data_IF_924725474616
#
_entry.id   IF_924725474616
#
_cell.length_a   1.000
_cell.length_b   1.000
_cell.length_c   1.000
_cell.angle_alpha   90.00
_cell.angle_beta   90.00
_cell.angle_gamma   90.00
#
_symmetry.space_group_name_H-M   'P 1'
#
loop_
_entity.id
_entity.type
_entity.pdbx_description
1 polymer ?
#
# COMPACT_ATOMS: atom_id res chain seq x y z
N UNK A 1 -15.95 15.75 8.94
CA UNK A 1 -15.45 15.55 6.94
C UNK A 1 -16.29 14.18 6.41
N UNK A 2 -17.41 14.20 5.81
CA UNK A 2 -17.39 12.88 4.76
C UNK A 2 -16.51 12.44 4.10
N UNK A 3 -15.64 11.54 4.67
CA UNK A 3 -15.32 10.13 3.52
C UNK A 3 -15.73 10.20 2.54
N UNK A 4 -14.90 10.82 1.06
CA UNK A 4 -15.64 10.66 -0.37
C UNK A 4 -16.43 9.22 0.33
N UNK A 5 -17.27 8.95 -0.01
CA UNK A 5 -18.13 7.70 -0.17
C UNK A 5 -18.92 7.07 -1.25
N UNK A 6 -17.81 6.69 -2.31
CA UNK A 6 -18.08 6.17 -3.31
C UNK A 6 -16.78 5.17 -3.08
N UNK A 7 -17.23 4.12 -1.91
CA UNK A 7 -16.87 3.05 -2.12
C UNK A 7 -16.59 1.98 -3.10
N UNK A 8 -16.93 2.10 -3.91
CA UNK A 8 -16.86 1.16 -4.95
C UNK A 8 -15.58 0.54 -5.14
N UNK A 9 -14.94 -0.19 -4.69
CA UNK A 9 -13.62 -0.76 -4.92
C UNK A 9 -12.72 -0.74 -6.13
N UNK A 10 -11.54 -0.48 -6.50
CA UNK A 10 -11.37 -0.75 -7.62
C UNK A 10 -10.63 -1.66 -7.98
N UNK A 11 -11.30 -2.75 -8.30
CA UNK A 11 -11.09 -4.12 -8.13
C UNK A 11 -10.05 -5.00 -9.11
N UNK A 12 -10.26 -3.97 -10.35
CA UNK A 12 -8.70 -3.83 -11.69
C UNK A 12 -7.34 -3.90 -10.30
N UNK A 13 -7.37 -2.41 -9.69
CA UNK A 13 -5.55 -2.14 -9.22
C UNK A 13 -5.69 -3.16 -7.81
N UNK A 14 -6.67 -3.39 -7.07
CA UNK A 14 -6.80 -4.73 -5.98
C UNK A 14 -6.01 -6.03 -6.50
N UNK A 15 -6.05 -6.20 -7.78
CA UNK A 15 -6.12 -7.61 -8.70
C UNK A 15 -4.54 -7.78 -8.93
N UNK A 16 -3.64 -6.33 -9.38
CA UNK A 16 -2.55 -5.77 -9.70
C UNK A 16 -1.93 -6.19 -8.85
N UNK A 17 -2.40 -5.62 -7.36
CA UNK A 17 -1.44 -5.37 -6.14
C UNK A 17 -1.38 -7.06 -5.67
N UNK A 18 -2.88 -7.58 -5.57
CA UNK A 18 -2.35 -9.23 -5.39
C UNK A 18 -1.63 -9.86 -5.95
N UNK A 19 -1.27 -9.32 -8.10
CA UNK A 19 -0.35 -10.46 -8.21
C UNK A 19 0.95 -10.24 -8.38
N UNK A 20 1.20 -8.30 -7.95
CA UNK A 20 2.53 -8.18 -7.35
C UNK A 20 3.12 -8.56 -5.96
N UNK A 21 2.45 -9.10 -4.84
CA UNK A 21 2.39 -9.70 -3.93
C UNK A 21 3.01 -10.99 -4.28
N UNK A 22 2.64 -11.41 -5.41
CA UNK A 22 2.63 -13.19 -5.72
C UNK A 22 3.81 -13.20 -6.15
N UNK A 23 4.42 -12.02 -6.91
CA UNK A 23 5.64 -12.23 -8.28
C UNK A 23 6.55 -11.90 -6.60
N UNK A 24 6.32 -11.07 -6.05
CA UNK A 24 7.51 -10.98 -4.92
C UNK A 24 7.91 -12.25 -3.94
N UNK A 25 7.01 -12.75 -3.67
CA UNK A 25 6.82 -14.47 -2.85
C UNK A 25 7.00 -15.48 -3.27
N UNK A 26 7.37 -15.41 -4.80
CA UNK A 26 7.73 -16.90 -5.25
C UNK A 26 8.98 -16.88 -6.38
N UNK A 27 9.53 -14.98 -6.49
CA UNK A 27 10.83 -14.71 -7.03
C UNK A 27 12.05 -14.58 -5.70
N UNK A 28 13.53 -15.01 -5.99
CA UNK A 28 14.26 -14.52 -5.36
C UNK A 28 14.73 -12.85 -5.51
N UNK A 29 14.52 -12.59 -4.56
CA UNK A 29 15.24 -10.33 -4.77
C UNK A 29 16.42 -10.58 -5.00
N UNK A 30 17.05 -10.26 -5.55
CA UNK A 30 18.53 -10.10 -5.69
C UNK A 30 19.07 -8.50 -5.78
N UNK A 31 18.10 -7.56 -5.76
CA UNK A 31 18.11 -6.29 -5.41
C UNK A 31 19.33 -5.29 -4.36
N UNK A 32 20.27 -5.41 -4.43
CA UNK A 32 20.57 -5.45 -2.88
C UNK A 32 20.02 -4.08 -2.08
N UNK A 33 19.48 -2.97 -2.44
CA UNK A 33 18.96 -1.68 -2.42
C UNK A 33 16.99 -2.28 -1.87
N UNK A 34 16.62 -3.07 -2.37
CA UNK A 34 15.43 -3.55 -2.19
C UNK A 34 15.10 -4.29 -0.83
N UNK A 35 14.08 -4.37 -0.20
CA UNK A 35 13.19 -5.06 1.07
C UNK A 35 12.09 -5.36 1.39
N UNK A 36 11.56 -5.78 1.90
CA UNK A 36 10.40 -6.89 2.52
C UNK A 36 10.49 -5.44 4.03
N UNK A 37 9.40 -4.50 3.93
CA UNK A 37 8.75 -3.76 5.46
C UNK A 37 7.90 -4.59 6.26
N UNK A 38 8.01 -4.05 7.40
CA UNK A 38 7.14 -4.89 8.48
C UNK A 38 5.32 -4.46 8.09
N UNK A 39 4.61 -5.24 8.75
CA UNK A 39 3.13 -4.97 8.28
C UNK A 39 2.73 -3.46 9.30
N UNK A 40 3.61 -3.98 10.13
CA UNK A 40 3.38 -2.41 11.28
C UNK A 40 3.72 -1.13 10.53
N UNK A 41 4.58 -0.90 9.57
CA UNK A 41 4.48 -0.03 8.49
C UNK A 41 3.85 0.23 7.71
N UNK A 42 3.62 -0.71 6.82
CA UNK A 42 2.35 -0.59 5.98
C UNK A 42 0.92 0.50 6.51
N UNK A 43 0.75 -0.43 7.78
CA UNK A 43 -0.25 0.06 8.66
C UNK A 43 -0.34 1.64 8.61
N UNK A 44 0.76 2.04 8.73
CA UNK A 44 1.27 3.59 9.48
C UNK A 44 0.54 4.37 8.18
N UNK A 45 1.55 4.13 7.18
CA UNK A 45 1.27 4.46 5.51
C UNK A 45 -0.15 4.43 5.24
N UNK A 46 -1.13 3.83 5.61
CA UNK A 46 -2.82 3.97 4.61
C UNK A 46 -3.46 4.13 6.27
N UNK A 47 -2.52 5.10 7.18
CA UNK A 47 -3.63 5.77 7.97
C UNK A 47 -4.16 7.30 8.13
N UNK A 48 -4.96 7.89 8.75
CA UNK A 48 -6.00 9.37 8.75
C UNK A 48 -4.39 10.30 8.43
N UNK A 49 -3.41 9.85 8.62
CA UNK A 49 -2.17 11.22 8.30
C UNK A 49 -2.00 11.66 6.98
N UNK A 50 -2.64 10.62 6.18
CA UNK A 50 -2.46 11.01 4.48
C UNK A 50 -3.20 12.31 4.46
N UNK A 51 -4.33 12.60 4.82
CA UNK A 51 -5.53 13.24 5.19
C UNK A 51 -5.20 14.97 5.44
N UNK A 52 -3.71 15.25 6.25
CA UNK A 52 -3.26 15.77 6.82
C UNK A 52 -1.93 16.98 6.46
N UNK A 53 -2.93 17.92 6.23
CA UNK A 53 -1.70 19.15 5.20
C UNK A 53 -1.34 19.86 7.22
N UNK A 54 0.08 19.88 7.28
CA UNK A 54 0.76 20.35 8.74
C UNK A 54 2.13 21.11 8.27
N UNK A 55 2.00 22.22 7.70
CA UNK A 55 2.62 23.09 7.68
C UNK A 55 2.77 23.75 8.68
N UNK A 56 4.19 24.29 8.79
CA UNK A 56 5.09 24.87 9.90
C UNK A 56 4.68 24.85 11.09
#
# INVERSE_FOLDING_TARGET
>A
MPFPSDTTPDTEVEALIAAEVQRQVTGLQLIASENFTSPAVMRAVGSALTNKYAEG
#
